data_IF_577655208103
#
_entry.id   IF_577655208103
#
_cell.length_a   1.000
_cell.length_b   1.000
_cell.length_c   1.000
_cell.angle_alpha   90.00
_cell.angle_beta   90.00
_cell.angle_gamma   90.00
#
_symmetry.space_group_name_H-M   'P 1'
#
loop_
_entity.id
_entity.type
_entity.pdbx_description
1 polymer ?
#
# COMPACT_ATOMS: atom_id res chain seq x y z
N UNK A 1 9.17 2.37 16.08
CA UNK A 1 8.12 1.50 15.36
C UNK A 1 8.69 0.81 14.51
N UNK A 2 9.03 -0.59 14.47
CA UNK A 2 9.51 -1.54 12.66
C UNK A 2 7.92 -1.48 12.53
N UNK A 3 8.00 -0.57 11.28
CA UNK A 3 7.06 -1.62 10.08
C UNK A 3 7.33 -2.51 9.63
N UNK A 4 6.23 -3.35 9.46
CA UNK A 4 6.88 -5.39 9.04
C UNK A 4 6.01 -5.40 7.46
N UNK A 5 5.31 -4.22 7.28
CA UNK A 5 5.15 -3.85 5.67
C UNK A 5 4.35 -2.30 5.05
N UNK A 6 4.54 -2.52 3.85
CA UNK A 6 4.07 -1.10 2.97
C UNK A 6 2.81 -1.44 1.59
N UNK A 7 1.96 -0.78 1.05
CA UNK A 7 2.14 -0.64 0.19
C UNK A 7 2.34 0.29 -0.32
N UNK A 8 2.99 0.09 -2.18
CA UNK A 8 3.46 0.98 -2.92
C UNK A 8 2.75 1.14 -4.03
N UNK A 9 2.95 1.87 -4.98
CA UNK A 9 1.94 2.35 -5.81
C UNK A 9 2.76 2.97 -7.22
N UNK A 10 3.18 2.38 -8.52
CA UNK A 10 3.42 2.24 -9.62
C UNK A 10 2.62 2.83 -10.91
N UNK A 11 2.76 4.32 -11.34
CA UNK A 11 2.18 4.94 -12.64
C UNK A 11 2.80 4.97 -13.62
N UNK A 12 2.48 4.10 -15.24
CA UNK A 12 2.57 4.03 -16.52
C UNK A 12 1.76 4.50 -17.09
N UNK A 13 2.33 4.99 -18.36
CA UNK A 13 1.71 5.82 -19.62
C UNK A 13 1.42 4.77 -20.14
N UNK A 14 -0.03 3.64 -20.40
CA UNK A 14 -0.54 3.16 -21.11
C UNK A 14 0.04 2.87 -22.57
N UNK A 15 -0.01 3.86 -23.17
CA UNK A 15 0.90 4.27 -24.55
C UNK A 15 2.18 3.51 -24.62
N UNK A 16 3.35 4.04 -23.75
CA UNK A 16 4.35 4.18 -23.88
C UNK A 16 5.26 2.56 -23.10
N UNK A 17 4.77 2.68 -21.88
CA UNK A 17 4.36 1.89 -20.96
C UNK A 17 5.90 2.68 -19.81
N UNK A 18 5.80 4.03 -20.39
CA UNK A 18 6.57 4.38 -19.46
C UNK A 18 6.70 4.58 -17.99
N UNK A 19 7.27 4.69 -16.87
CA UNK A 19 7.13 4.56 -15.55
C UNK A 19 7.30 6.52 -15.12
N UNK A 20 6.19 6.26 -14.84
CA UNK A 20 6.37 8.22 -14.69
C UNK A 20 5.84 8.73 -12.95
N UNK A 21 6.01 7.68 -12.10
CA UNK A 21 5.92 7.96 -10.49
C UNK A 21 7.53 7.91 -10.25
N UNK A 22 7.36 8.95 -9.35
CA UNK A 22 8.95 9.05 -8.38
C UNK A 22 9.62 10.47 -9.20
N UNK A 23 10.68 10.66 -8.81
CA UNK A 23 11.76 11.20 -9.23
C UNK A 23 11.83 11.69 -10.53
N UNK A 24 11.92 10.45 -11.35
CA UNK A 24 12.42 11.38 -13.52
C UNK A 24 11.66 9.79 -14.00
N UNK A 25 11.26 10.51 -15.38
CA UNK A 25 10.76 8.54 -16.14
C UNK A 25 11.44 8.05 -16.05
N UNK A 26 10.89 6.42 -16.04
CA UNK A 26 11.73 5.28 -16.43
C UNK A 26 11.33 4.97 -17.22
N UNK A 27 12.38 4.97 -18.76
CA UNK A 27 11.30 4.19 -20.01
C UNK A 27 11.49 2.48 -19.97
N UNK A 28 10.82 2.15 -20.43
CA UNK A 28 10.60 0.53 -21.23
C UNK A 28 11.52 -0.65 -21.30
N UNK A 29 11.73 -1.20 -21.15
CA UNK A 29 11.81 -1.70 -19.88
C UNK A 29 12.37 -1.91 -18.69
N UNK A 30 11.97 -1.44 -17.67
CA UNK A 30 12.38 -1.34 -16.41
C UNK A 30 12.24 -2.47 -15.35
N UNK A 31 13.42 -2.28 -14.57
CA UNK A 31 13.43 -2.99 -13.15
C UNK A 31 12.20 -3.37 -12.69
N UNK A 32 11.65 -4.70 -12.07
CA UNK A 32 10.06 -4.86 -11.67
C UNK A 32 10.10 -3.78 -10.56
N UNK A 33 10.90 -3.13 -9.93
CA UNK A 33 10.87 -2.59 -8.32
C UNK A 33 10.78 -0.89 -9.06
N UNK A 34 10.95 -0.53 -10.16
CA UNK A 34 11.34 0.53 -10.74
C UNK A 34 9.82 1.65 -10.41
N UNK A 35 10.21 2.63 -9.64
CA UNK A 35 8.98 3.56 -9.75
C UNK A 35 7.93 3.12 -9.02
N UNK A 36 8.13 2.55 -7.96
CA UNK A 36 6.83 2.15 -6.99
C UNK A 36 7.34 3.55 -6.23
N UNK A 37 6.21 4.11 -5.35
CA UNK A 37 6.25 4.93 -4.50
C UNK A 37 5.29 4.37 -3.21
N UNK A 38 5.51 4.50 -1.85
CA UNK A 38 4.83 4.19 -0.79
C UNK A 38 3.61 5.01 -0.71
N UNK A 39 2.24 4.40 -0.56
CA UNK A 39 0.96 5.16 -0.58
C UNK A 39 1.04 4.62 1.33
N UNK A 40 1.03 3.84 2.07
CA UNK A 40 1.04 3.40 3.27
C UNK A 40 1.51 2.40 3.78
N UNK A 41 1.83 2.35 4.87
CA UNK A 41 2.72 1.51 5.80
C UNK A 41 2.33 1.22 6.90
N UNK A 42 1.94 0.02 7.37
CA UNK A 42 1.51 -0.38 9.01
C UNK A 42 2.58 -1.19 10.20
N UNK A 43 2.41 -0.95 11.19
CA UNK A 43 3.09 -1.77 12.49
C UNK A 43 2.10 -3.04 12.74
N UNK A 44 2.67 -4.31 12.74
CA UNK A 44 2.30 -6.06 13.01
C UNK A 44 2.43 -6.29 14.15
N UNK A 45 3.04 -5.50 15.41
CA UNK A 45 3.42 -5.45 16.60
C UNK A 45 2.62 -6.08 17.63
N UNK A 46 1.23 -5.58 17.46
CA UNK A 46 0.49 -6.18 18.16
C UNK A 46 -0.40 -7.64 17.50
N UNK A 47 -0.71 -7.54 16.04
CA UNK A 47 -1.33 -8.25 15.35
C UNK A 47 -0.62 -8.75 14.31
N UNK A 48 0.23 -9.68 14.85
CA UNK A 48 1.12 -10.69 13.86
C UNK A 48 0.41 -11.48 13.03
N UNK A 49 -0.98 -11.87 13.01
CA UNK A 49 -1.35 -12.48 11.95
C UNK A 49 -1.93 -11.77 10.59
N UNK A 50 -1.66 -10.09 11.29
CA UNK A 50 -2.23 -8.97 10.03
C UNK A 50 -1.44 -9.22 8.33
N UNK A 51 0.01 -9.17 8.21
CA UNK A 51 0.97 -9.92 7.00
C UNK A 51 0.37 -11.11 6.86
N UNK A 52 -0.05 -12.75 7.36
CA UNK A 52 -0.27 -13.47 6.38
C UNK A 52 -1.99 -13.30 5.95
N UNK A 53 -2.82 -12.89 7.16
CA UNK A 53 -3.90 -12.07 6.24
C UNK A 53 -4.23 -11.54 5.13
N UNK A 54 -3.20 -10.15 4.79
CA UNK A 54 -3.62 -9.50 3.45
C UNK A 54 -2.78 -10.34 3.00
N UNK A 55 -1.90 -11.33 2.77
CA UNK A 55 -1.18 -11.93 1.57
C UNK A 55 -2.46 -12.70 1.00
N UNK A 56 -3.12 -13.21 2.31
CA UNK A 56 -4.58 -14.47 1.71
C UNK A 56 -5.35 -13.75 0.97
N UNK A 57 -6.21 -12.50 1.42
CA UNK A 57 -6.58 -11.33 0.42
C UNK A 57 -5.63 -11.04 -1.03
N UNK A 58 -4.48 -10.89 -1.26
CA UNK A 58 -4.21 -10.96 -2.56
C UNK A 58 -3.80 -12.12 -3.00
N UNK A 59 -3.82 -13.22 -2.47
CA UNK A 59 -4.09 -14.69 -3.14
C UNK A 59 -5.32 -15.02 -3.80
N UNK A 60 -6.30 -14.67 -2.69
CA UNK A 60 -7.64 -15.03 -2.99
C UNK A 60 -7.77 -13.99 -4.13
N UNK A 61 -7.47 -12.63 -4.95
CA UNK A 61 -7.91 -12.12 -6.06
C UNK A 61 -6.99 -12.53 -7.44
N UNK A 62 -5.65 -13.14 -6.88
CA UNK A 62 -4.55 -13.49 -7.92
C UNK A 62 -5.11 -15.13 -8.45
N UNK A 63 -6.11 -15.69 -8.01
CA UNK A 63 -5.60 -17.19 -7.97
C UNK A 63 -4.71 -17.94 -7.33
N UNK A 64 -3.82 -17.40 -6.16
CA UNK A 64 -2.42 -17.56 -6.42
C UNK A 64 -2.39 -18.01 -4.70
N UNK A 65 -1.61 -18.92 -4.45
CA UNK A 65 -1.31 -19.31 -2.57
C UNK A 65 -0.10 -18.80 -2.52
N UNK A 66 -0.10 -17.91 -1.05
CA UNK A 66 0.88 -17.20 -1.02
C UNK A 66 1.14 -17.94 0.49
N UNK A 67 2.34 -18.80 1.04
CA UNK A 67 2.68 -19.20 2.41
C UNK A 67 3.65 -18.25 2.84
N UNK A 68 2.89 -17.27 3.41
CA UNK A 68 3.28 -16.51 4.51
C UNK A 68 2.67 -16.93 5.87
N UNK A 69 3.51 -16.74 7.11
CA UNK A 69 3.27 -17.98 7.93
C UNK A 69 3.41 -17.01 8.84
N UNK A 70 2.54 -16.90 10.24
CA UNK A 70 2.72 -15.85 11.56
C UNK A 70 4.15 -15.97 11.90
N UNK A 71 4.54 -14.75 11.86
CA UNK A 71 5.69 -15.00 12.58
C UNK A 71 7.28 -14.99 11.83
N UNK A 72 6.76 -15.15 10.34
CA UNK A 72 8.12 -15.63 9.63
C UNK A 72 9.01 -13.99 9.15
N UNK A 73 10.39 -14.57 9.06
CA UNK A 73 11.01 -13.51 9.40
C UNK A 73 11.97 -13.46 7.41
N UNK A 74 12.20 -12.20 6.88
CA UNK A 74 12.34 -11.79 6.02
C UNK A 74 11.64 -10.65 5.10
N UNK A 75 12.45 -10.72 3.93
CA UNK A 75 11.84 -9.99 2.91
C UNK A 75 10.63 -10.81 1.72
N UNK A 76 9.43 -10.68 1.60
CA UNK A 76 8.58 -10.67 0.87
C UNK A 76 8.08 -10.06 -0.46
N UNK A 77 7.45 -9.95 -1.61
CA UNK A 77 6.75 -9.02 -2.09
C UNK A 77 5.61 -9.49 -3.13
N UNK A 78 4.67 -9.03 -3.43
CA UNK A 78 3.82 -9.29 -4.32
C UNK A 78 2.99 -7.93 -4.92
N UNK A 79 2.61 -8.37 -5.69
CA UNK A 79 2.08 -7.39 -6.51
C UNK A 79 0.47 -7.47 -6.02
N UNK A 80 -0.47 -6.51 -5.79
CA UNK A 80 -1.59 -6.13 -5.51
C UNK A 80 -2.76 -6.05 -6.73
N UNK A 81 -3.47 -6.78 -6.95
CA UNK A 81 -4.95 -6.16 -7.47
C UNK A 81 -5.53 -5.45 -7.17
N UNK A 82 -5.65 -4.24 -8.12
CA UNK A 82 -6.56 -2.91 -7.30
C UNK A 82 -7.87 -3.28 -6.80
N UNK A 83 -8.35 -4.49 -7.17
CA UNK A 83 -9.99 -4.98 -6.60
C UNK A 83 -9.38 -5.78 -5.08
N UNK A 84 -8.23 -6.10 -4.33
CA UNK A 84 -8.30 -6.73 -3.75
C UNK A 84 -7.75 -5.01 -2.40
N UNK A 85 -7.16 -4.21 -3.02
CA UNK A 85 -6.98 -3.31 -2.11
C UNK A 85 -8.32 -2.81 -1.16
N UNK A 86 -9.34 -2.66 -1.76
CA UNK A 86 -10.43 -2.10 -0.61
C UNK A 86 -10.96 -3.29 0.32
N UNK A 87 -10.60 -4.27 0.42
CA UNK A 87 -10.57 -5.75 1.22
C UNK A 87 -9.49 -5.08 2.21
N UNK A 88 -8.60 -5.44 1.86
CA UNK A 88 -7.04 -5.32 2.39
C UNK A 88 -7.53 -3.81 3.32
N UNK A 89 -7.88 -2.38 3.06
CA UNK A 89 -8.20 -1.44 3.78
C UNK A 89 -9.54 -1.70 4.82
N UNK A 90 -10.32 -2.68 4.83
CA UNK A 90 -11.70 -2.87 5.52
C UNK A 90 -10.52 -3.81 6.46
N UNK A 91 -9.74 -4.99 6.09
CA UNK A 91 -9.11 -5.93 7.18
C UNK A 91 -7.96 -5.15 7.97
N UNK A 92 -7.68 -3.87 7.74
CA UNK A 92 -6.48 -3.04 8.35
C UNK A 92 -7.67 -2.22 9.15
N UNK A 93 -8.53 -1.61 9.24
CA UNK A 93 -9.32 -0.94 9.65
C UNK A 93 -10.10 -1.69 10.96
N UNK A 94 -10.21 -3.08 10.81
CA UNK A 94 -10.67 -3.76 12.05
C UNK A 94 -9.54 -4.60 12.25
N UNK A 95 -8.26 -4.27 12.53
CA UNK A 95 -7.30 -4.65 13.15
C UNK A 95 -6.83 -3.30 13.66
N UNK A 96 -7.22 -2.16 13.48
CA UNK A 96 -6.31 -0.90 13.75
C UNK A 96 -6.72 -0.34 15.46
N UNK A 97 -8.16 -0.72 16.08
CA UNK A 97 -8.30 -1.17 17.26
C UNK A 97 -8.02 -1.99 18.05
N UNK A 98 -7.43 -2.03 19.31
CA UNK A 98 -6.93 -2.88 20.02
C UNK A 98 -8.11 -3.12 21.10
N UNK A 99 -8.69 -4.53 21.02
CA UNK A 99 -10.01 -5.39 21.86
C UNK A 99 -9.39 -5.34 23.41
N UNK A 100 -9.87 -5.36 24.09
CA UNK A 100 -9.72 -5.15 25.65
C UNK A 100 -8.84 -6.51 26.34
N UNK A 101 -9.85 -7.68 25.33
CA UNK A 101 -9.13 -8.61 25.68
C UNK A 101 -7.65 -9.14 25.18
N UNK A 102 -7.15 -8.48 23.88
CA UNK A 102 -6.00 -8.41 23.84
C UNK A 102 -4.57 -7.33 24.09
N UNK A 103 -5.20 -6.48 25.02
CA UNK A 103 -4.17 -5.94 26.30
C UNK A 103 -3.62 -7.21 26.83
N UNK A 104 -2.03 -7.15 26.86
CA UNK A 104 -1.60 -7.70 27.91
C UNK A 104 -1.05 -6.46 28.94
N UNK A 105 -0.71 -7.31 30.00
CA UNK A 105 0.34 -6.16 31.38
C UNK A 105 1.62 -5.65 31.00
N UNK A 106 1.84 -6.40 29.89
CA UNK A 106 3.26 -6.47 29.41
C UNK A 106 3.65 -4.73 28.64
N UNK A 107 2.20 -4.26 28.30
CA UNK A 107 2.52 -2.71 27.22
C UNK A 107 1.50 -1.94 27.92
N UNK A 108 2.37 -0.38 28.12
CA UNK A 108 1.91 0.91 28.56
C UNK A 108 0.87 1.10 28.05
N UNK A 109 0.10 1.71 28.36
CA UNK A 109 -1.23 2.73 27.88
C UNK A 109 -0.87 3.49 26.88
N UNK A 110 0.38 4.24 26.35
CA UNK A 110 0.88 5.07 25.76
C UNK A 110 1.21 4.24 24.63
N UNK A 111 1.75 2.52 24.57
CA UNK A 111 2.16 2.01 23.54
C UNK A 111 0.88 1.42 22.69
N UNK A 112 -0.02 1.05 22.85
CA UNK A 112 -1.29 0.31 22.29
C UNK A 112 -2.27 1.74 21.85
N UNK A 113 -2.26 2.52 22.42
CA UNK A 113 -3.09 4.24 21.88
C UNK A 113 -1.97 4.21 20.88
N UNK A 114 -0.43 4.45 20.97
CA UNK A 114 0.19 5.01 19.95
C UNK A 114 0.30 3.87 18.40
N UNK A 115 -0.12 2.61 18.13
CA UNK A 115 -0.72 1.75 17.79
C UNK A 115 -1.63 2.00 17.01
N UNK A 116 -2.82 2.50 17.58
CA UNK A 116 -4.29 2.67 17.65
C UNK A 116 -4.35 4.00 16.46
N UNK A 117 -3.88 4.89 16.84
CA UNK A 117 -3.89 6.26 16.37
C UNK A 117 -2.61 6.00 14.81
N UNK A 118 -1.62 5.10 14.61
CA UNK A 118 -0.51 5.24 13.82
C UNK A 118 -1.44 4.10 12.83
N UNK A 119 -2.03 3.09 13.10
CA UNK A 119 -2.76 2.23 12.01
C UNK A 119 -4.05 3.11 11.50
N UNK A 120 -4.83 3.72 12.06
CA UNK A 120 -5.87 4.29 12.01
C UNK A 120 -5.64 5.25 10.94
N UNK A 121 -4.51 6.37 10.67
CA UNK A 121 -4.28 7.27 9.89
C UNK A 121 -3.96 6.41 8.62
N UNK A 122 -3.01 5.36 8.77
CA UNK A 122 -2.55 4.76 7.55
C UNK A 122 -3.25 3.95 6.85
N UNK A 123 -4.38 3.44 7.54
CA UNK A 123 -6.24 3.08 7.07
C UNK A 123 -6.58 4.22 6.04
N UNK A 124 -7.34 5.61 6.45
CA UNK A 124 -7.22 6.73 6.01
C UNK A 124 -6.39 6.97 4.92
N UNK A 125 -5.68 6.75 5.09
CA UNK A 125 -4.03 7.29 3.53
C UNK A 125 -4.27 6.54 2.47
N UNK A 126 -4.43 5.19 3.20
CA UNK A 126 -4.97 4.00 1.73
C UNK A 126 -6.51 4.68 1.24
N UNK A 127 -7.26 4.34 2.32
CA UNK A 127 -9.13 4.65 2.11
C UNK A 127 -9.13 5.87 0.88
N UNK A 128 -8.22 6.89 1.39
CA UNK A 128 -8.42 8.45 0.77
C UNK A 128 -7.61 8.12 -0.96
N UNK A 129 -6.53 7.41 -0.85
CA UNK A 129 -5.78 7.21 -2.21
C UNK A 129 -7.21 5.96 -3.06
N UNK A 130 -7.52 5.15 -2.17
CA UNK A 130 -8.60 4.88 -3.31
C UNK A 130 -10.08 5.32 -3.62
N UNK A 131 -10.34 6.74 -2.54
CA UNK A 131 -11.57 7.84 -3.57
C UNK A 131 -10.73 8.25 -4.67
N UNK A 132 -9.43 8.20 -4.38
CA UNK A 132 -8.94 9.59 -5.52
C UNK A 132 -9.07 8.56 -6.74
N UNK A 133 -8.50 7.40 -6.75
CA UNK A 133 -8.73 6.54 -7.82
C UNK A 133 -10.25 5.82 -8.59
N UNK A 134 -10.79 5.96 -7.73
CA UNK A 134 -12.32 5.88 -7.42
C UNK A 134 -12.90 7.40 -8.95
N UNK A 135 -12.59 8.25 -8.43
CA UNK A 135 -12.41 9.45 -8.87
C UNK A 135 -11.83 10.06 -10.45
N UNK A 136 -10.54 9.26 -10.38
CA UNK A 136 -10.19 9.18 -11.77
C UNK A 136 -10.49 8.13 -12.66
N UNK A 137 -11.39 6.99 -12.64
CA UNK A 137 -11.69 6.49 -13.34
C UNK A 137 -13.55 6.28 -13.59
N UNK A 138 -14.19 7.55 -12.53
CA UNK A 138 -15.33 7.92 -12.85
C UNK A 138 -15.35 9.01 -13.32
N UNK A 139 -14.20 10.03 -13.16
CA UNK A 139 -14.71 11.48 -13.83
C UNK A 139 -13.20 12.02 -15.11
N UNK A 140 -11.84 10.88 -14.82
CA UNK A 140 -10.87 11.19 -15.88
C UNK A 140 -10.00 12.93 -15.37
N UNK A 141 -10.32 12.88 -13.98
CA UNK A 141 -9.77 14.33 -13.21
C UNK A 141 -8.72 14.06 -12.04
N UNK A 142 -7.59 14.47 -11.85
CA UNK A 142 -6.53 14.25 -11.25
C UNK A 142 -7.68 14.74 -9.88
N UNK A 143 -7.05 13.44 -8.82
CA UNK A 143 -7.44 13.77 -7.57
C UNK A 143 -6.33 13.80 -6.40
N UNK A 144 -5.42 14.50 -6.69
CA UNK A 144 -4.12 14.70 -5.92
C UNK A 144 -3.09 13.95 -6.03
N UNK A 145 -3.15 12.58 -7.07
CA UNK A 145 -2.08 11.74 -7.11
C UNK A 145 -1.11 12.07 -8.18
N UNK A 146 -1.49 13.20 -8.60
CA UNK A 146 -0.29 13.84 -9.53
C UNK A 146 0.71 14.69 -8.82
N UNK A 147 0.05 15.05 -7.92
CA UNK A 147 1.25 16.19 -7.40
C UNK A 147 2.28 15.41 -5.99
N UNK A 148 1.15 13.84 -5.44
CA UNK A 148 1.56 13.46 -4.71
C UNK A 148 3.08 12.25 -5.14
N UNK A 149 2.97 11.82 -6.07
CA UNK A 149 3.50 10.51 -7.14
C UNK A 149 4.19 10.86 -8.19
N UNK A 150 3.76 11.82 -8.88
CA UNK A 150 4.72 12.75 -10.49
C UNK A 150 5.65 13.64 -9.89
N UNK A 151 7.06 13.43 -9.67
CA UNK A 151 7.99 14.66 -9.79
C UNK A 151 8.31 15.26 -11.05
N UNK A 152 8.24 14.68 -12.21
CA UNK A 152 8.44 15.03 -13.44
C UNK A 152 7.32 16.13 -13.60
N UNK A 153 7.69 17.42 -13.63
CA UNK A 153 6.59 18.66 -13.94
C UNK A 153 6.33 18.26 -15.57
N UNK A 154 6.39 17.75 -16.15
CA UNK A 154 5.55 17.52 -17.76
C UNK A 154 5.10 16.50 -17.37
N UNK A 155 5.21 15.41 -17.30
CA UNK A 155 4.51 14.21 -16.95
C UNK A 155 3.17 14.53 -16.19
N UNK A 156 4.00 15.45 -14.70
CA UNK A 156 2.65 15.95 -14.06
C UNK A 156 1.09 16.23 -14.87
N UNK A 157 2.22 17.74 -15.80
CA UNK A 157 0.80 18.31 -16.29
C UNK A 157 -0.05 17.03 -17.58
N UNK A 158 0.92 16.67 -17.95
CA UNK A 158 0.33 15.58 -19.02
C UNK A 158 -0.66 14.42 -18.42
N UNK A 159 -0.91 14.15 -17.19
CA UNK A 159 -1.42 13.39 -16.52
C UNK A 159 -2.51 14.44 -15.69
N UNK A 160 -2.15 15.25 -15.20
CA UNK A 160 -3.65 15.94 -14.83
C UNK A 160 -4.38 16.13 -16.19
N UNK A 161 -3.93 16.40 -17.42
CA UNK A 161 -4.73 16.41 -18.36
C UNK A 161 -5.65 15.43 -19.26
N UNK A 162 -4.84 13.86 -18.75
CA UNK A 162 -5.71 12.78 -19.04
C UNK A 162 -5.27 11.68 -17.72
N UNK A 163 -5.79 11.44 -16.76
CA UNK A 163 -5.53 10.72 -15.61
C UNK A 163 -5.65 9.37 -16.30
N UNK A 164 -6.89 8.81 -16.97
CA UNK A 164 -7.03 7.44 -17.61
C UNK A 164 -6.63 6.88 -18.55
N UNK A 165 -5.66 7.89 -19.04
CA UNK A 165 -4.12 7.49 -20.04
C UNK A 165 -3.20 6.95 -19.45
N UNK A 166 -3.85 6.39 -17.72
CA UNK A 166 -2.38 5.89 -16.71
C UNK A 166 -2.87 4.15 -16.40
N UNK A 167 -1.84 3.47 -16.53
CA UNK A 167 -1.95 2.56 -15.18
C UNK A 167 -1.44 2.64 -13.94
N UNK A 168 -2.29 1.85 -13.26
CA UNK A 168 -1.57 1.78 -11.72
C UNK A 168 -1.22 0.18 -11.23
N UNK A 169 -0.22 0.27 -10.83
CA UNK A 169 0.35 -1.05 -10.20
C UNK A 169 0.64 -1.06 -8.84
N UNK A 170 0.08 -1.89 -7.69
CA UNK A 170 0.70 -2.04 -6.87
C UNK A 170 1.41 -3.19 -6.02
N UNK A 171 2.23 -2.73 -5.58
CA UNK A 171 3.03 -3.81 -4.54
C UNK A 171 2.77 -3.66 -3.39
N UNK A 172 2.38 -5.20 -2.71
CA UNK A 172 2.86 -5.26 -0.90
C UNK A 172 4.34 -5.52 -0.61
N UNK A 173 5.11 -4.81 -0.11
CA UNK A 173 6.81 -4.97 0.65
C UNK A 173 6.09 -6.02 1.81
N UNK A 174 6.87 -6.73 2.27
CA UNK A 174 6.57 -7.27 3.94
C UNK A 174 8.11 -7.16 4.16
N UNK A 175 8.58 -6.78 5.29
CA UNK A 175 9.60 -6.60 5.99
C UNK A 175 9.87 -6.70 7.07
N UNK A 176 10.05 -8.05 7.69
CA UNK A 176 9.73 -8.31 9.04
C UNK A 176 11.29 -8.47 9.32
N UNK A 177 11.58 -7.76 10.02
CA UNK A 177 13.21 -8.38 11.47
C UNK A 177 12.59 -8.70 12.85
N UNK A 178 12.56 -9.39 13.73
CA UNK A 178 12.30 -9.73 15.04
C UNK A 178 13.66 -8.74 15.95
N UNK A 179 13.14 -7.95 16.69
CA UNK A 179 13.97 -7.39 17.71
C UNK A 179 14.62 -8.24 18.46
N UNK A 180 16.06 -7.99 17.93
CA UNK A 180 16.86 -8.87 19.28
C UNK A 180 17.30 -8.72 20.01
#
# INVERSE_FOLDING_TARGET
MSFDFDISVRIKDKRTGDIISGPKVIPAPASDYAGYEEICWWASSLFIDLPPAIFRICGKYMGKQYLLEEGAEGNAYTSVPRVALREICSYIFSRSCVPDSELTEERSCSWWEGYEVTNQAKAEELKDFLWSLEYIENRNEDAGIAEKFITDLKKREEFKSNPQGYEFEFMLNYHYCRPR
#
